data_IF_669997750164
#
_entry.id   IF_669997750164
#
_cell.length_a   1.000
_cell.length_b   1.000
_cell.length_c   1.000
_cell.angle_alpha   90.00
_cell.angle_beta   90.00
_cell.angle_gamma   90.00
#
_symmetry.space_group_name_H-M   'P 1'
#
loop_
_entity.id
_entity.type
_entity.pdbx_description
1 polymer ?
#
# COMPACT_ATOMS: atom_id res chain seq x y z
N UNK A 1 13.69 35.12 42.38
CA UNK A 1 12.82 34.92 41.16
C UNK A 1 12.39 33.46 40.87
N UNK A 2 11.36 32.93 40.86
CA UNK A 2 10.81 31.43 40.72
C UNK A 2 11.17 31.68 39.19
N UNK A 3 11.64 30.54 38.69
CA UNK A 3 11.17 30.15 37.65
C UNK A 3 10.30 29.64 36.80
N UNK A 4 8.96 30.32 36.25
CA UNK A 4 8.31 29.85 35.44
C UNK A 4 8.27 28.38 35.32
N UNK A 5 7.53 27.43 35.74
CA UNK A 5 7.48 26.46 35.59
C UNK A 5 7.29 26.21 34.09
N UNK A 6 8.48 25.50 33.08
CA UNK A 6 8.53 25.07 31.50
C UNK A 6 6.95 24.81 31.26
N UNK A 7 5.98 25.05 30.65
CA UNK A 7 5.28 24.53 30.29
C UNK A 7 5.69 23.40 29.12
N UNK A 8 5.84 21.73 30.19
CA UNK A 8 5.98 21.04 29.31
C UNK A 8 4.92 20.39 28.25
N UNK A 9 6.00 20.59 27.22
CA UNK A 9 5.32 20.24 25.72
C UNK A 9 4.79 18.53 25.95
N UNK A 10 3.34 19.35 25.91
CA UNK A 10 2.56 17.66 25.85
C UNK A 10 2.10 17.39 24.17
N UNK A 11 2.84 17.70 23.37
CA UNK A 11 3.26 17.62 21.49
C UNK A 11 4.55 16.99 21.55
N UNK A 12 4.32 15.95 20.53
CA UNK A 12 5.22 15.06 19.69
C UNK A 12 6.00 16.81 18.77
N UNK A 13 7.11 16.52 18.61
CA UNK A 13 7.67 17.11 18.05
C UNK A 13 8.09 16.18 16.70
N UNK A 14 8.40 17.40 15.23
CA UNK A 14 8.72 16.93 13.86
C UNK A 14 10.30 15.63 14.01
N UNK A 15 9.90 14.68 13.87
CA UNK A 15 11.31 13.85 13.72
C UNK A 15 11.32 12.54 14.97
N UNK A 16 10.08 12.98 16.05
CA UNK A 16 9.88 11.79 16.71
C UNK A 16 9.45 10.56 16.30
N UNK A 17 8.29 11.18 15.29
CA UNK A 17 7.27 9.77 14.71
C UNK A 17 8.58 9.92 13.04
N UNK A 18 9.47 8.69 13.12
CA UNK A 18 10.84 8.20 12.04
C UNK A 18 10.18 7.96 10.94
N UNK A 19 8.61 7.40 10.85
CA UNK A 19 8.47 6.46 9.37
C UNK A 19 7.01 5.90 10.00
N UNK A 20 6.67 5.88 8.28
CA UNK A 20 5.87 4.60 8.36
C UNK A 20 5.92 3.21 8.63
N UNK A 21 5.64 2.75 9.45
CA UNK A 21 5.93 1.65 9.87
C UNK A 21 5.73 -0.07 9.14
N UNK A 22 4.29 -0.06 8.96
CA UNK A 22 3.51 -0.56 8.22
C UNK A 22 1.83 0.06 7.92
N UNK A 23 1.22 -0.64 6.69
CA UNK A 23 -0.06 0.15 6.49
C UNK A 23 -0.91 -1.39 6.68
N UNK A 24 -2.32 -1.92 7.10
CA UNK A 24 -3.20 -2.41 7.15
C UNK A 24 -4.29 -2.89 6.29
N UNK A 25 -4.69 -3.17 5.26
CA UNK A 25 -5.41 -3.37 4.62
C UNK A 25 -6.47 -4.54 4.52
N UNK A 26 -7.91 -4.61 4.79
CA UNK A 26 -8.62 -5.62 4.84
C UNK A 26 -9.12 -6.01 3.00
N UNK A 27 -8.53 -7.24 3.07
CA UNK A 27 -8.96 -8.20 1.55
C UNK A 27 -10.33 -9.21 1.84
N UNK A 28 -10.82 -8.94 0.69
CA UNK A 28 -11.99 -10.08 0.61
C UNK A 28 -11.02 -11.50 0.40
N UNK A 29 -10.56 -11.38 -0.56
CA UNK A 29 -9.99 -12.93 -1.18
C UNK A 29 -8.41 -13.02 -0.97
N UNK A 30 -8.23 -13.45 -0.37
CA UNK A 30 -6.63 -13.49 0.12
C UNK A 30 -5.55 -13.63 -0.74
N UNK A 31 -6.38 -14.90 -1.96
CA UNK A 31 -5.60 -15.08 -2.85
C UNK A 31 -5.33 -14.47 -4.18
N UNK A 32 -6.22 -13.59 -4.23
CA UNK A 32 -6.38 -12.34 -5.27
C UNK A 32 -5.78 -11.51 -4.90
N UNK A 33 -5.54 -10.67 -3.97
CA UNK A 33 -4.96 -10.05 -3.16
C UNK A 33 -3.22 -10.35 -3.26
N UNK A 34 -3.03 -11.99 -2.35
CA UNK A 34 -1.79 -12.19 -3.02
C UNK A 34 -0.63 -12.20 -4.23
N UNK A 35 -1.80 -12.42 -5.16
CA UNK A 35 -1.51 -12.53 -6.66
C UNK A 35 -1.21 -10.94 -7.17
N UNK A 36 -2.18 -10.06 -6.57
CA UNK A 36 -2.27 -8.76 -7.09
C UNK A 36 -0.54 -7.81 -6.12
N UNK A 37 -0.38 -7.77 -5.42
CA UNK A 37 0.47 -7.29 -4.78
C UNK A 37 1.87 -8.09 -4.53
N UNK A 38 1.85 -9.23 -4.50
CA UNK A 38 2.78 -10.46 -4.65
C UNK A 38 3.50 -10.55 -5.99
N UNK A 39 2.93 -11.02 -7.18
CA UNK A 39 3.16 -11.57 -8.63
C UNK A 39 2.70 -9.63 -9.35
N UNK A 40 1.86 -9.47 -9.71
CA UNK A 40 1.64 -8.42 -10.55
C UNK A 40 2.50 -6.97 -9.93
N UNK A 41 2.77 -6.38 -8.85
CA UNK A 41 3.38 -5.57 -7.99
C UNK A 41 4.88 -6.24 -7.75
N UNK A 42 4.50 -7.02 -7.81
CA UNK A 42 6.31 -7.81 -7.53
C UNK A 42 6.83 -7.59 -6.07
N UNK A 43 6.13 -7.42 -5.24
CA UNK A 43 6.20 -6.75 -3.82
C UNK A 43 6.89 -8.47 -2.49
N UNK A 44 8.14 -8.14 -2.21
CA UNK A 44 8.56 -9.32 -1.46
C UNK A 44 7.16 -9.91 -0.16
N UNK A 45 7.13 -10.89 -0.75
CA UNK A 45 5.74 -11.69 0.65
C UNK A 45 6.95 -12.27 2.05
N UNK A 46 6.64 -12.22 3.01
CA UNK A 46 7.68 -12.34 4.29
C UNK A 46 6.72 -13.95 4.29
N UNK A 47 8.11 -15.15 3.99
CA UNK A 47 7.78 -16.38 4.51
C UNK A 47 8.37 -16.68 5.70
N UNK A 48 7.89 -17.77 6.29
CA UNK A 48 8.83 -18.26 7.77
C UNK A 48 9.95 -17.61 8.78
N UNK A 49 10.68 -17.30 8.82
CA UNK A 49 11.41 -16.53 10.33
C UNK A 49 10.98 -14.99 9.43
N UNK A 50 11.00 -14.91 8.76
CA UNK A 50 10.45 -13.18 7.82
C UNK A 50 9.53 -12.79 8.57
N UNK A 51 8.12 -13.96 9.04
CA UNK A 51 7.20 -13.28 9.60
C UNK A 51 7.29 -12.73 11.20
N UNK A 52 6.77 -12.02 11.22
CA UNK A 52 6.81 -11.17 12.82
C UNK A 52 5.98 -12.49 13.70
N UNK A 53 6.55 -12.99 14.93
CA UNK A 53 6.74 -14.43 15.56
C UNK A 53 5.22 -13.97 16.28
N UNK A 54 4.12 -13.19 16.34
CA UNK A 54 3.03 -12.71 16.46
C UNK A 54 1.96 -12.75 15.51
N UNK A 55 2.89 -13.10 14.41
CA UNK A 55 1.85 -13.32 12.96
C UNK A 55 1.64 -14.76 12.43
N UNK A 56 2.72 -15.59 13.05
CA UNK A 56 2.82 -16.58 12.12
C UNK A 56 2.12 -17.92 12.06
N UNK A 57 1.20 -17.84 13.10
CA UNK A 57 0.32 -18.62 12.82
C UNK A 57 -1.01 -18.26 11.90
N UNK A 58 -1.66 -16.69 11.66
CA UNK A 58 -2.38 -16.30 11.29
C UNK A 58 -1.76 -16.45 9.86
N UNK A 59 -0.69 -16.34 9.76
CA UNK A 59 -0.16 -16.38 7.92
C UNK A 59 -0.16 -17.86 7.96
N UNK A 60 0.21 -18.63 8.96
CA UNK A 60 -0.34 -20.37 8.20
C UNK A 60 -1.46 -20.50 7.77
N UNK A 61 -2.17 -19.67 8.99
CA UNK A 61 -3.85 -19.86 8.40
C UNK A 61 -4.41 -19.64 7.31
N UNK A 62 -3.60 -18.74 6.85
CA UNK A 62 -4.07 -17.67 5.73
C UNK A 62 -5.18 -16.71 5.74
N UNK A 63 -4.76 -16.37 6.69
CA UNK A 63 -5.75 -15.10 7.24
C UNK A 63 -4.97 -13.78 7.00
N UNK A 64 -3.90 -13.96 7.44
CA UNK A 64 -2.81 -12.74 7.17
C UNK A 64 -1.62 -13.15 6.15
N UNK A 65 -1.12 -11.85 5.32
CA UNK A 65 -0.24 -11.74 4.49
C UNK A 65 0.53 -10.38 4.74
N UNK A 66 1.69 -10.38 4.77
CA UNK A 66 2.88 -9.48 5.09
C UNK A 66 3.68 -9.07 3.66
N UNK A 67 3.74 -8.10 3.52
CA UNK A 67 4.57 -7.39 2.12
C UNK A 67 5.88 -7.05 2.65
N UNK A 68 7.07 -6.42 1.75
CA UNK A 68 7.57 -5.38 2.36
C UNK A 68 8.69 -4.80 0.98
N UNK A 69 8.75 -3.61 1.12
CA UNK A 69 9.04 -2.91 0.36
C UNK A 69 10.50 -2.67 0.88
N UNK A 70 11.46 -2.33 -0.56
CA UNK A 70 13.04 -2.26 -0.29
C UNK A 70 13.34 -1.39 1.10
N UNK A 71 12.34 0.09 1.50
CA UNK A 71 12.76 0.68 2.63
C UNK A 71 12.44 0.37 4.00
N UNK A 72 11.74 -1.26 3.48
CA UNK A 72 11.49 -1.83 5.37
C UNK A 72 10.07 -1.81 5.17
N UNK A 73 9.16 -0.68 4.77
CA UNK A 73 7.80 -0.57 5.04
C UNK A 73 7.29 -1.86 4.53
N UNK A 74 6.16 -2.38 5.57
CA UNK A 74 5.07 -2.99 5.60
C UNK A 74 4.28 -3.22 5.29
N UNK A 75 3.29 -3.94 3.93
CA UNK A 75 2.25 -4.05 3.59
C UNK A 75 1.38 -4.98 4.27
N UNK A 76 0.21 -5.09 5.52
CA UNK A 76 -0.09 -6.55 6.19
C UNK A 76 -1.69 -6.26 5.10
N UNK A 77 -1.82 -7.90 4.54
CA UNK A 77 -2.90 -8.05 4.12
C UNK A 77 -4.26 -8.67 5.46
N UNK A 78 -4.98 -8.42 5.43
CA UNK A 78 -6.02 -9.07 6.78
C UNK A 78 -7.13 -9.74 6.31
N UNK A 79 -7.12 -10.99 6.07
CA UNK A 79 -8.71 -11.68 5.10
C UNK A 79 -9.46 -11.00 6.24
N UNK A 80 -10.63 -11.01 5.31
CA UNK A 80 -12.04 -10.31 5.48
C UNK A 80 -12.99 -11.03 5.00
N UNK A 81 -13.36 -12.27 5.34
CA UNK A 81 -14.44 -12.89 3.75
C UNK A 81 -15.69 -12.00 3.81
N UNK A 82 -15.99 -11.37 4.71
CA UNK A 82 -17.36 -10.66 5.36
C UNK A 82 -17.20 -8.90 4.62
N UNK A 83 -15.67 -8.85 3.49
CA UNK A 83 -15.52 -7.47 3.18
C UNK A 83 -16.78 -6.83 2.33
N UNK A 84 -17.64 -5.73 2.51
CA UNK A 84 -18.25 -5.79 1.18
C UNK A 84 -17.64 -5.76 -0.27
N UNK A 85 -17.95 -6.39 -1.50
CA UNK A 85 -17.78 -5.98 -2.87
C UNK A 85 -17.10 -4.63 -2.76
N UNK A 86 -16.34 -4.09 -3.67
CA UNK A 86 -16.21 -2.91 -4.48
C UNK A 86 -17.65 -2.49 -5.31
N UNK A 87 -17.89 -0.86 -4.80
CA UNK A 87 -18.79 -0.47 -5.88
C UNK A 87 -18.52 -0.63 -7.30
N UNK A 88 -19.52 -0.82 -7.99
CA UNK A 88 -19.72 -1.22 -9.50
C UNK A 88 -18.82 0.49 -9.80
N UNK A 89 -19.05 1.73 -9.40
CA UNK A 89 -18.60 3.14 -9.46
C UNK A 89 -17.77 3.09 -8.48
N UNK A 90 -15.84 2.99 -8.71
CA UNK A 90 -15.46 3.42 -7.71
C UNK A 90 -15.19 4.44 -7.20
N UNK A 91 -15.39 5.78 -8.00
CA UNK A 91 -15.92 7.15 -7.59
C UNK A 91 -16.65 7.77 -6.23
N UNK A 92 -17.73 6.54 -5.98
CA UNK A 92 -18.19 6.40 -4.97
C UNK A 92 -17.88 5.71 -4.05
N UNK A 93 -17.08 5.06 -3.41
CA UNK A 93 -16.90 4.38 -2.65
C UNK A 93 -15.38 4.86 -2.00
N UNK A 94 -16.20 5.48 -1.32
CA UNK A 94 -15.52 6.53 -0.02
C UNK A 94 -14.67 6.03 1.11
N UNK A 95 -13.65 5.92 1.13
CA UNK A 95 -12.78 5.22 2.10
C UNK A 95 -12.29 6.64 3.43
N UNK A 96 -11.67 6.22 4.30
CA UNK A 96 -10.71 7.57 4.84
C UNK A 96 -9.37 7.76 4.51
N UNK A 97 -8.74 6.26 3.86
CA UNK A 97 -7.28 6.34 3.15
C UNK A 97 -7.88 6.84 1.56
N UNK A 98 -7.55 7.66 0.63
CA UNK A 98 -7.56 7.85 -0.39
C UNK A 98 -7.18 6.86 -1.20
N UNK A 99 -5.52 6.87 -1.19
CA UNK A 99 -4.94 5.86 -2.41
C UNK A 99 -3.62 5.37 -1.75
N UNK A 100 -2.81 4.29 -1.87
CA UNK A 100 -1.57 4.12 -1.72
C UNK A 100 -0.55 4.14 -2.96
N UNK A 101 0.54 4.71 -2.26
CA UNK A 101 1.43 5.64 -3.71
C UNK A 101 2.44 4.51 -3.58
N UNK A 102 2.86 4.23 -4.59
CA UNK A 102 4.57 3.41 -4.64
C UNK A 102 5.11 4.10 -5.49
N UNK A 103 6.37 4.39 -5.42
CA UNK A 103 7.64 5.16 -5.98
C UNK A 103 8.27 4.02 -7.06
N UNK A 104 8.72 4.52 -8.37
CA UNK A 104 9.45 3.43 -9.35
C UNK A 104 10.21 4.42 -9.85
N UNK A 105 11.54 3.59 -10.31
CA UNK A 105 12.69 4.11 -11.12
C UNK A 105 11.75 4.75 -12.33
N UNK A 106 12.20 5.83 -12.80
CA UNK A 106 11.80 6.69 -14.14
C UNK A 106 11.56 5.54 -15.34
N UNK A 107 12.72 4.93 -15.32
CA UNK A 107 13.17 4.12 -16.61
C UNK A 107 12.59 2.98 -16.52
N UNK A 108 11.34 2.47 -15.49
CA UNK A 108 10.71 1.32 -15.24
C UNK A 108 9.35 1.73 -15.09
N UNK A 109 8.93 3.17 -15.46
CA UNK A 109 7.48 3.18 -15.57
C UNK A 109 6.68 2.99 -16.42
N UNK A 110 7.41 2.84 -17.90
CA UNK A 110 6.20 2.41 -18.94
C UNK A 110 6.16 0.61 -19.22
N UNK A 111 6.99 0.19 -18.52
CA UNK A 111 7.11 -1.65 -18.16
C UNK A 111 6.06 -1.46 -17.18
N UNK A 112 6.14 -0.82 -15.98
CA UNK A 112 4.97 -1.05 -14.99
C UNK A 112 3.46 -0.52 -15.81
N UNK A 113 3.15 0.16 -16.49
CA UNK A 113 1.98 0.48 -17.81
C UNK A 113 1.82 -0.52 -18.03
N UNK A 114 3.01 -1.46 -18.61
CA UNK A 114 2.75 -2.49 -19.95
C UNK A 114 2.08 -3.70 -19.02
N UNK A 115 2.67 -3.90 -17.39
CA UNK A 115 2.46 -5.19 -16.81
C UNK A 115 0.90 -4.78 -16.52
N UNK A 116 0.57 -3.62 -15.58
CA UNK A 116 -0.88 -3.49 -15.43
C UNK A 116 -2.31 -3.76 -16.29
N UNK A 117 -1.63 -3.55 -17.67
CA UNK A 117 -2.79 -3.37 -18.60
C UNK A 117 -2.54 -5.16 -19.13
N UNK A 118 -1.07 -5.82 -19.44
CA UNK A 118 -1.38 -7.14 -20.02
C UNK A 118 -2.03 -7.89 -18.55
N UNK A 119 -1.90 -7.60 -17.05
CA UNK A 119 -2.37 -8.63 -16.11
C UNK A 119 -4.25 -8.25 -16.12
N UNK A 120 -4.68 -7.22 -17.11
CA UNK A 120 -6.08 -6.67 -16.78
C UNK A 120 -6.38 -6.09 -15.69
N UNK A 121 -5.52 -5.47 -15.39
CA UNK A 121 -5.94 -4.69 -13.80
C UNK A 121 -6.66 -3.55 -14.23
N UNK A 122 -8.10 -3.29 -13.20
CA UNK A 122 -8.74 -2.24 -14.04
C UNK A 122 -8.34 -0.86 -13.74
N UNK A 123 -7.69 0.14 -14.61
CA UNK A 123 -7.20 1.51 -14.62
C UNK A 123 -8.26 2.42 -14.12
N UNK A 124 -7.98 3.46 -13.30
CA UNK A 124 -8.65 4.13 -12.65
C UNK A 124 -8.26 5.72 -14.06
N UNK A 125 -7.06 5.96 -13.98
CA UNK A 125 -6.55 7.42 -14.87
C UNK A 125 -5.20 7.22 -14.69
N UNK A 126 -4.85 7.63 -16.01
CA UNK A 126 -3.24 7.63 -16.52
C UNK A 126 -2.87 6.91 -17.38
N UNK A 127 -1.73 6.73 -18.11
CA UNK A 127 -0.59 7.53 -17.31
C UNK A 127 -1.12 8.75 -17.72
N UNK A 128 -0.38 9.51 -16.60
CA UNK A 128 -0.19 11.52 -16.89
C UNK A 128 1.46 11.79 -16.41
N UNK A 129 1.38 12.81 -16.58
CA UNK A 129 2.50 13.48 -17.12
C UNK A 129 2.49 15.14 -15.90
N UNK A 130 3.26 15.21 -14.96
CA UNK A 130 2.95 16.80 -14.51
C UNK A 130 4.41 17.10 -14.05
N UNK A 131 4.73 18.51 -13.95
CA UNK A 131 5.65 18.92 -13.39
C UNK A 131 6.80 17.84 -12.62
N UNK A 132 5.84 17.41 -11.47
CA UNK A 132 6.64 16.75 -10.35
C UNK A 132 6.98 15.19 -10.93
N UNK A 133 6.59 14.62 -12.01
CA UNK A 133 6.98 13.07 -12.42
C UNK A 133 5.49 12.62 -13.36
N UNK A 134 5.51 11.17 -13.41
CA UNK A 134 4.44 11.10 -14.15
C UNK A 134 3.50 10.06 -12.93
N UNK A 135 2.23 9.15 -13.35
CA UNK A 135 1.44 8.35 -12.41
C UNK A 135 0.79 7.57 -13.03
N UNK A 136 0.30 6.71 -12.78
CA UNK A 136 -0.71 5.73 -12.83
C UNK A 136 -1.75 5.34 -11.88
N UNK A 137 -2.52 5.53 -11.94
CA UNK A 137 -3.74 5.16 -10.83
C UNK A 137 -4.70 3.64 -11.09
N UNK A 138 -4.50 2.73 -10.45
CA UNK A 138 -5.57 1.55 -10.68
C UNK A 138 -6.34 0.91 -9.38
N UNK A 139 -6.49 -0.05 -9.63
CA UNK A 139 -7.35 -0.34 -8.43
C UNK A 139 -7.14 -2.03 -7.94
N UNK A 140 -7.26 -2.11 -6.68
CA UNK A 140 -6.46 -3.52 -6.04
C UNK A 140 -7.94 -4.25 -6.50
N UNK A 141 -8.03 -5.64 -5.79
CA UNK A 141 -9.09 -6.36 -6.11
C UNK A 141 -10.28 -5.76 -5.77
N UNK A 142 -9.83 -5.45 -4.21
CA UNK A 142 -11.15 -4.73 -3.34
C UNK A 142 -11.11 -3.65 -3.93
N UNK A 143 -10.98 -2.91 -4.96
CA UNK A 143 -11.63 -1.63 -5.27
C UNK A 143 -10.65 -0.51 -4.53
N UNK A 144 -9.68 -1.17 -3.81
CA UNK A 144 -8.69 0.11 -3.20
C UNK A 144 -8.20 1.06 -4.17
N UNK A 145 -7.38 2.26 -4.45
CA UNK A 145 -7.06 2.80 -4.96
C UNK A 145 -5.30 2.74 -5.36
N UNK A 146 -4.78 2.70 -5.85
CA UNK A 146 -3.11 2.54 -6.09
C UNK A 146 -2.97 2.95 -6.50
N UNK A 147 -1.69 3.71 -6.75
CA UNK A 147 -0.89 4.30 -8.28
C UNK A 147 0.69 4.26 -7.75
N UNK A 148 1.34 4.23 -9.19
CA UNK A 148 2.63 3.87 -9.46
C UNK A 148 3.14 5.21 -9.64
N UNK A 149 3.97 6.03 -9.20
CA UNK A 149 4.37 7.06 -9.34
C UNK A 149 6.09 7.21 -9.74
N UNK A 150 6.62 7.77 -10.75
CA UNK A 150 7.74 8.20 -10.38
C UNK A 150 8.51 9.93 -10.92
N UNK A 151 9.41 10.19 -10.09
CA UNK A 151 9.99 11.23 -10.49
C UNK A 151 10.47 12.15 -11.61
N UNK A 152 10.52 12.90 -12.07
CA UNK A 152 10.80 13.59 -13.44
C UNK A 152 11.92 13.13 -13.80
N UNK A 153 12.60 12.67 -15.55
CA UNK A 153 13.62 12.58 -15.54
C UNK A 153 14.06 13.77 -16.00
#
# INVERSE_FOLDING_TARGET
MLSSPQSQNIALTPGNLRRVHHIALNVQDMQASRHFYGTILGLHELTGEEVPATLRSLVTDGKVTNFVTPDGTVIDLFWEPELSPPDENPHRAFTRAYHLAFDIDPQLFDRAVEVLKQNQVQIDHGPVSRPTGRGIYFYDPDGFLVEIRCDPE
#
